data_IF_419238719646
#
_entry.id   IF_419238719646
#
_cell.length_a   1.000
_cell.length_b   1.000
_cell.length_c   1.000
_cell.angle_alpha   90.00
_cell.angle_beta   90.00
_cell.angle_gamma   90.00
#
_symmetry.space_group_name_H-M   'P 1'
#
loop_
_entity.id
_entity.type
_entity.pdbx_description
1 polymer ?
#
# COMPACT_ATOMS: atom_id res chain seq x y z
N UNK A 1 -12.65 6.37 -8.04
CA UNK A 1 -13.55 5.73 -6.48
C UNK A 1 -14.39 4.90 -6.95
N UNK A 2 -15.78 5.33 -7.58
CA UNK A 2 -16.59 4.45 -7.50
C UNK A 2 -16.90 3.44 -8.98
N UNK A 3 -15.92 3.63 -9.61
CA UNK A 3 -15.59 3.02 -10.95
C UNK A 3 -15.00 1.72 -10.71
N UNK A 4 -13.75 2.14 -9.68
CA UNK A 4 -12.78 1.00 -9.06
C UNK A 4 -13.16 0.70 -7.70
N UNK A 5 -14.83 0.35 -7.39
CA UNK A 5 -14.92 -0.17 -5.91
C UNK A 5 -16.10 -1.24 -6.81
N UNK A 6 -15.82 -2.55 -6.55
CA UNK A 6 -15.90 -4.02 -6.56
C UNK A 6 -16.97 -4.46 -5.21
N UNK A 7 -16.88 -3.47 -4.00
CA UNK A 7 -18.03 -3.81 -2.87
C UNK A 7 -19.43 -3.31 -2.99
N UNK A 8 -20.36 -3.50 -2.04
CA UNK A 8 -21.76 -3.28 -2.01
C UNK A 8 -21.96 -0.93 -2.28
N UNK A 9 -22.57 -1.29 -3.52
CA UNK A 9 -22.31 0.38 -4.13
C UNK A 9 -22.73 1.59 -2.91
N UNK A 10 -24.18 1.03 -1.76
CA UNK A 10 -24.76 0.78 -0.71
C UNK A 10 -23.79 1.31 0.51
N UNK A 11 -23.49 2.61 1.29
CA UNK A 11 -22.85 2.27 2.21
C UNK A 11 -21.31 2.83 2.04
N UNK A 12 -21.05 2.96 0.87
CA UNK A 12 -19.47 3.64 0.69
C UNK A 12 -19.04 4.95 1.61
N UNK A 13 -18.27 5.22 2.04
CA UNK A 13 -17.98 5.83 3.02
C UNK A 13 -16.22 6.51 3.14
N UNK A 14 -15.92 7.54 3.54
CA UNK A 14 -14.19 7.21 3.92
C UNK A 14 -14.33 8.36 5.52
N UNK A 15 -13.23 7.48 6.22
CA UNK A 15 -13.00 7.47 7.54
C UNK A 15 -12.15 8.12 7.73
N UNK A 16 -11.21 7.86 6.94
CA UNK A 16 -9.59 9.18 6.99
C UNK A 16 -9.18 9.07 5.51
N UNK A 17 -8.76 10.07 5.33
CA UNK A 17 -7.40 9.94 4.49
C UNK A 17 -6.04 10.37 4.51
N UNK A 18 -5.29 10.20 4.20
CA UNK A 18 -3.60 10.57 3.83
C UNK A 18 -2.98 11.21 2.75
N UNK A 19 -2.49 12.42 2.41
CA UNK A 19 -1.43 12.40 1.52
C UNK A 19 0.01 12.02 1.62
N UNK A 20 0.73 11.27 0.69
CA UNK A 20 1.50 10.41 1.19
C UNK A 20 2.36 10.59 -0.19
N UNK A 21 3.47 11.33 0.31
CA UNK A 21 4.35 12.17 -0.54
C UNK A 21 5.94 11.45 -0.66
N UNK A 22 6.12 10.39 0.12
CA UNK A 22 7.75 9.80 0.82
C UNK A 22 7.40 8.47 1.30
N UNK A 23 7.58 7.65 0.99
CA UNK A 23 7.60 6.31 1.43
C UNK A 23 9.37 6.04 1.44
N UNK A 24 9.52 5.01 2.82
CA UNK A 24 10.85 4.57 2.83
C UNK A 24 12.04 5.06 2.29
N UNK A 25 11.98 6.17 2.62
CA UNK A 25 13.39 7.45 1.65
C UNK A 25 13.31 7.57 -0.06
N UNK A 26 11.71 7.05 -0.23
CA UNK A 26 11.56 7.34 -1.58
C UNK A 26 10.25 8.42 -1.70
N UNK A 27 10.84 9.84 -2.73
CA UNK A 27 9.75 10.29 -2.99
C UNK A 27 8.62 9.10 -4.17
N UNK A 28 7.36 9.58 -4.14
CA UNK A 28 6.60 9.32 -5.09
C UNK A 28 6.16 10.56 -6.32
N UNK A 29 5.98 10.15 -7.23
CA UNK A 29 5.64 10.61 -8.74
C UNK A 29 4.96 10.74 -9.20
N UNK A 30 3.71 11.59 -9.21
CA UNK A 30 2.69 10.76 -10.39
C UNK A 30 3.48 11.16 -12.20
N UNK A 31 3.19 10.57 -12.93
CA UNK A 31 3.75 10.71 -14.39
C UNK A 31 2.73 10.47 -14.89
N UNK A 32 2.12 11.48 -15.85
CA UNK A 32 0.91 11.45 -16.64
C UNK A 32 1.25 11.09 -17.90
N UNK A 33 1.30 9.62 -18.58
CA UNK A 33 1.24 8.91 -19.69
C UNK A 33 1.27 9.43 -20.49
N UNK A 34 -0.20 10.20 -20.95
CA UNK A 34 -0.72 10.38 -22.20
C UNK A 34 -0.15 12.36 -22.60
N UNK A 35 0.41 12.61 -21.91
CA UNK A 35 1.49 14.06 -22.12
C UNK A 35 3.16 13.66 -22.16
N UNK A 36 3.31 12.96 -21.51
CA UNK A 36 4.89 12.82 -21.46
C UNK A 36 5.09 11.90 -22.62
N UNK A 37 4.56 11.26 -23.18
CA UNK A 37 5.28 10.41 -24.49
C UNK A 37 6.44 10.76 -25.08
N UNK A 38 7.08 12.26 -24.60
CA UNK A 38 8.17 12.91 -25.46
C UNK A 38 9.12 12.46 -24.73
N UNK A 39 9.31 11.59 -23.27
CA UNK A 39 10.32 11.46 -22.41
C UNK A 39 10.90 10.05 -22.44
N UNK A 40 10.47 8.89 -23.04
CA UNK A 40 10.50 7.45 -23.31
C UNK A 40 12.24 7.40 -23.49
N UNK A 41 12.77 8.24 -23.62
CA UNK A 41 14.52 7.73 -23.88
C UNK A 41 15.05 8.06 -22.72
N UNK A 42 14.25 8.70 -21.41
CA UNK A 42 14.91 8.95 -20.41
C UNK A 42 15.02 7.84 -19.10
N UNK A 43 13.88 6.95 -19.36
CA UNK A 43 13.43 5.82 -18.25
C UNK A 43 14.40 5.01 -18.45
N UNK A 44 15.10 4.93 -19.66
CA UNK A 44 16.18 3.60 -19.35
C UNK A 44 17.34 3.81 -18.62
N UNK A 45 17.78 4.60 -17.75
CA UNK A 45 18.49 4.55 -16.77
C UNK A 45 18.23 2.62 -15.80
N UNK A 46 19.14 1.42 -16.48
CA UNK A 46 19.19 0.63 -16.05
C UNK A 46 19.99 0.43 -14.59
N UNK A 47 19.30 0.29 -13.39
CA UNK A 47 19.71 0.20 -12.31
C UNK A 47 19.51 -1.20 -11.24
N UNK A 48 19.37 -1.88 -11.23
CA UNK A 48 19.54 -3.53 -11.35
C UNK A 48 18.87 -3.68 -9.55
N UNK A 49 17.97 -2.55 -9.64
CA UNK A 49 17.29 -2.73 -7.85
C UNK A 49 16.05 -1.85 -7.74
N UNK A 50 15.04 -1.44 -8.82
CA UNK A 50 14.33 -0.67 -9.31
C UNK A 50 13.14 -1.04 -8.14
N UNK A 51 13.27 -0.23 -7.01
CA UNK A 51 12.21 -0.27 -5.91
C UNK A 51 10.85 0.10 -6.40
N UNK A 52 9.52 -0.69 -5.92
CA UNK A 52 8.28 -0.45 -6.64
C UNK A 52 7.27 0.00 -5.23
N UNK A 53 6.14 0.76 -5.07
CA UNK A 53 5.30 0.84 -4.37
C UNK A 53 4.93 -0.21 -4.28
N UNK A 54 4.38 -0.92 -3.16
CA UNK A 54 3.40 -1.78 -2.72
C UNK A 54 2.63 -1.73 -1.60
N UNK A 55 1.23 -1.85 -2.06
CA UNK A 55 -0.09 -2.05 -0.56
C UNK A 55 0.75 -3.60 -0.24
N UNK A 56 0.84 -3.69 1.44
CA UNK A 56 0.54 -4.55 1.95
C UNK A 56 -0.57 -3.96 3.31
N UNK A 57 -1.52 -5.33 3.31
CA UNK A 57 -1.98 -5.72 4.60
C UNK A 57 -1.29 -6.82 5.16
N UNK A 58 -1.82 -7.02 6.69
CA UNK A 58 -1.30 -8.17 7.44
C UNK A 58 -2.07 -8.46 8.72
N UNK A 59 -2.43 -9.59 8.80
CA UNK A 59 -2.87 -9.94 10.19
C UNK A 59 -2.17 -10.82 11.03
N UNK A 60 -2.64 -10.32 12.33
CA UNK A 60 -1.59 -11.21 13.42
C UNK A 60 -2.71 -11.23 14.94
N UNK A 61 -2.56 -12.08 15.55
CA UNK A 61 -2.44 -12.55 16.85
C UNK A 61 -1.60 -12.10 18.45
N UNK A 62 -2.37 -11.09 18.98
CA UNK A 62 -2.10 -10.58 20.17
C UNK A 62 -2.16 -11.95 21.32
N UNK A 63 -1.20 -12.47 22.17
CA UNK A 63 -1.10 -13.55 22.83
C UNK A 63 -2.61 -12.91 24.22
N UNK A 64 -2.62 -11.86 24.36
CA UNK A 64 -4.13 -11.07 25.44
C UNK A 64 -4.58 -10.36 24.66
N UNK A 65 -5.30 -10.76 23.37
CA UNK A 65 -6.50 -10.43 22.62
C UNK A 65 -6.95 -11.32 21.79
N UNK A 66 -7.89 -11.51 21.89
CA UNK A 66 -9.11 -12.65 21.16
C UNK A 66 -9.38 -12.17 19.70
N UNK A 67 -8.91 -10.81 19.56
CA UNK A 67 -9.25 -11.14 17.88
C UNK A 67 -7.86 -10.43 17.61
N UNK A 68 -7.94 -11.09 15.97
CA UNK A 68 -7.36 -10.43 15.44
C UNK A 68 -6.67 -9.61 14.80
N UNK A 69 -5.88 -9.01 14.53
CA UNK A 69 -5.70 -7.43 14.26
C UNK A 69 -4.74 -7.35 13.03
N UNK A 70 -5.24 -6.10 12.12
CA UNK A 70 -4.90 -6.43 10.97
C UNK A 70 -3.96 -4.56 11.34
N UNK A 71 -2.68 -4.74 10.13
CA UNK A 71 -2.35 -3.36 9.75
C UNK A 71 -1.99 -3.74 8.91
N UNK A 72 -2.16 -2.77 7.95
CA UNK A 72 -1.91 -2.60 6.60
C UNK A 72 -1.29 -0.61 6.06
N UNK A 73 -0.80 -0.60 4.90
CA UNK A 73 -0.02 0.73 4.39
C UNK A 73 0.92 0.30 3.28
N UNK A 74 1.63 1.47 2.96
CA UNK A 74 2.59 0.92 1.72
C UNK A 74 4.03 0.91 2.28
N UNK A 75 4.62 0.32 1.10
CA UNK A 75 6.12 0.13 1.77
C UNK A 75 7.04 0.09 0.15
N UNK A 76 8.11 0.44 0.18
CA UNK A 76 9.06 0.80 -0.94
C UNK A 76 9.44 -0.85 -1.27
N UNK A 77 9.75 -2.01 -2.04
CA UNK A 77 10.54 -3.10 -2.19
C UNK A 77 10.97 -3.18 -3.88
N UNK A 78 11.66 -3.66 -3.94
CA UNK A 78 11.98 -4.72 -5.65
C UNK A 78 11.37 -5.41 -5.61
N UNK A 79 10.91 -6.51 -5.35
CA UNK A 79 9.68 -7.80 -4.80
C UNK A 79 9.23 -8.09 -4.16
N UNK A 80 7.88 -8.92 -3.90
CA UNK A 80 6.84 -8.91 -3.23
C UNK A 80 7.27 -9.58 -2.08
N UNK A 81 8.43 -10.60 -1.70
CA UNK A 81 8.74 -11.23 -0.70
C UNK A 81 9.23 -9.99 0.03
N UNK A 82 9.79 -9.21 -0.36
CA UNK A 82 10.95 -7.72 0.34
C UNK A 82 9.88 -7.19 0.71
N UNK A 83 8.83 -6.81 0.01
CA UNK A 83 7.75 -6.23 0.57
C UNK A 83 7.02 -6.53 2.10
N UNK A 84 6.41 -7.93 1.59
CA UNK A 84 5.99 -8.67 2.86
C UNK A 84 7.21 -8.45 4.25
N UNK A 85 8.54 -8.78 3.81
CA UNK A 85 9.18 -8.97 5.03
C UNK A 85 9.31 -7.80 5.94
N UNK A 86 9.13 -6.55 5.08
CA UNK A 86 9.32 -5.07 5.52
C UNK A 86 7.90 -4.79 6.28
N UNK A 87 7.16 -4.97 5.65
CA UNK A 87 6.14 -4.70 6.28
C UNK A 87 5.61 -5.56 7.70
N UNK A 88 6.00 -6.89 7.66
CA UNK A 88 6.12 -7.93 8.94
C UNK A 88 7.03 -7.25 10.35
N UNK A 89 8.23 -6.32 9.29
CA UNK A 89 9.42 -5.38 10.47
C UNK A 89 8.94 -4.77 11.36
N UNK A 90 8.05 -3.75 10.62
CA UNK A 90 7.40 -2.62 11.07
C UNK A 90 6.14 -2.69 11.65
N UNK A 91 5.21 -3.66 11.42
CA UNK A 91 4.01 -3.70 11.72
C UNK A 91 3.53 -4.84 12.70
N UNK A 92 2.16 -4.72 13.44
CA UNK A 92 2.00 -5.76 14.14
C UNK A 92 3.07 -6.01 15.43
N UNK A 93 4.08 -5.52 15.62
CA UNK A 93 4.96 -5.37 16.71
C UNK A 93 4.37 -6.28 17.76
N UNK A 94 5.06 -7.13 18.35
CA UNK A 94 4.44 -8.51 19.54
C UNK A 94 3.07 -8.85 19.14
N UNK A 95 3.12 -8.89 18.16
CA UNK A 95 1.50 -10.01 17.69
C UNK A 95 2.20 -11.24 17.47
N UNK A 96 1.94 -12.15 17.26
CA UNK A 96 2.28 -13.61 16.80
C UNK A 96 1.89 -13.82 15.71
N UNK A 97 2.53 -14.17 14.58
CA UNK A 97 2.37 -13.96 13.38
C UNK A 97 1.95 -15.37 12.96
N UNK A 98 0.39 -15.86 13.26
CA UNK A 98 0.49 -17.33 12.88
C UNK A 98 -0.46 -17.22 11.54
N UNK A 99 0.50 -17.52 10.38
CA UNK A 99 0.22 -18.16 9.17
C UNK A 99 0.59 -19.80 9.25
N UNK A 100 0.05 -20.44 9.78
CA UNK A 100 0.81 -22.12 9.48
C UNK A 100 -0.56 -22.86 9.38
N UNK A 101 -0.82 -23.20 8.45
CA UNK A 101 -0.82 -24.46 7.60
C UNK A 101 -2.24 -25.02 7.72
N UNK A 102 -2.95 -24.62 8.87
CA UNK A 102 -4.50 -24.85 8.74
C UNK A 102 -5.86 -24.50 8.13
N UNK A 103 -5.23 -23.30 7.83
CA UNK A 103 -5.83 -22.14 6.81
C UNK A 103 -5.97 -22.35 5.88
N UNK A 104 -5.17 -23.62 5.11
CA UNK A 104 -5.58 -23.53 3.16
C UNK A 104 -6.65 -23.31 2.39
N UNK A 105 -7.53 -23.28 3.26
CA UNK A 105 -9.44 -22.94 2.95
C UNK A 105 -9.47 -21.54 2.79
N UNK A 106 -9.03 -20.82 4.24
CA UNK A 106 -8.70 -19.68 4.02
C UNK A 106 -7.86 -18.40 3.57
N UNK A 107 -6.89 -19.18 3.03
CA UNK A 107 -5.62 -18.53 2.23
C UNK A 107 -6.23 -18.47 1.17
N UNK A 108 -6.79 -18.79 0.59
CA UNK A 108 -7.91 -18.32 -0.54
C UNK A 108 -8.13 -17.17 -0.52
N UNK A 109 -9.26 -16.96 0.51
CA UNK A 109 -10.29 -15.75 0.88
C UNK A 109 -8.88 -14.56 1.62
N UNK A 110 -7.77 -15.06 2.03
CA UNK A 110 -6.92 -14.05 2.81
C UNK A 110 -6.04 -13.56 1.66
N UNK A 111 -5.85 -14.47 0.14
CA UNK A 111 -4.97 -14.03 -0.67
C UNK A 111 -5.20 -12.79 -1.12
N UNK A 112 -6.35 -12.17 -1.06
CA UNK A 112 -6.53 -10.53 -1.24
C UNK A 112 -6.05 -9.36 -0.46
N UNK A 113 -5.55 -9.57 0.94
CA UNK A 113 -5.05 -9.26 2.05
C UNK A 113 -3.52 -8.85 1.83
N UNK A 114 -2.95 -9.47 0.81
CA UNK A 114 -1.43 -9.76 1.03
C UNK A 114 -0.59 -8.57 0.79
N UNK A 115 -0.57 -8.09 -1.05
CA UNK A 115 0.58 -7.35 -0.98
C UNK A 115 0.65 -7.03 -2.71
N UNK A 116 0.12 -6.19 -3.09
CA UNK A 116 -0.32 -5.26 -4.09
C UNK A 116 0.92 -4.23 -4.77
N UNK A 117 0.98 -4.66 -5.61
CA UNK A 117 2.19 -3.94 -6.77
C UNK A 117 1.40 -2.63 -7.06
N UNK A 118 1.63 -1.62 -6.79
CA UNK A 118 1.04 -0.46 -7.25
C UNK A 118 1.79 0.31 -8.51
N UNK A 119 1.54 0.07 -9.71
CA UNK A 119 2.04 0.30 -10.97
C UNK A 119 1.58 1.63 -11.32
N UNK A 120 0.62 1.90 -11.23
CA UNK A 120 -0.68 3.27 -11.69
C UNK A 120 -1.68 3.34 -10.98
N UNK A 121 -2.26 4.33 -11.17
CA UNK A 121 -3.67 4.99 -10.21
C UNK A 121 -4.24 5.76 -11.02
N UNK A 122 -5.30 5.01 -11.73
CA UNK A 122 -6.16 5.99 -13.52
C UNK A 122 -5.17 5.80 -14.53
N UNK A 123 -4.90 7.56 -14.92
CA UNK A 123 -3.87 7.60 -16.23
C UNK A 123 -2.41 7.67 -15.27
N UNK A 124 -2.33 7.87 -13.88
CA UNK A 124 -0.99 8.14 -13.79
C UNK A 124 0.12 6.86 -13.34
N UNK A 125 1.26 6.99 -13.75
CA UNK A 125 2.54 5.82 -13.50
C UNK A 125 2.84 6.41 -12.26
N UNK A 126 3.16 5.34 -11.40
CA UNK A 126 4.33 5.65 -10.18
C UNK A 126 5.18 5.48 -10.48
N UNK A 127 6.22 6.48 -10.01
CA UNK A 127 7.44 6.12 -10.34
C UNK A 127 8.13 6.70 -8.82
N UNK A 128 9.32 5.96 -8.44
CA UNK A 128 10.02 6.15 -6.92
C UNK A 128 11.11 7.00 -7.36
N UNK A 129 11.65 8.15 -6.76
CA UNK A 129 13.11 8.67 -6.69
C UNK A 129 13.24 8.55 -5.16
N UNK A 130 14.66 8.31 -5.23
CA UNK A 130 15.53 7.98 -3.91
C UNK A 130 15.29 9.41 -3.28
N UNK A 131 15.29 10.01 -2.08
CA UNK A 131 15.47 11.46 -1.65
C UNK A 131 16.44 11.39 0.24
N UNK A 132 17.41 12.08 -0.45
CA UNK A 132 18.69 11.86 1.01
C UNK A 132 17.98 12.82 2.30
N UNK A 133 17.69 13.69 1.88
CA UNK A 133 16.77 14.96 2.64
C UNK A 133 15.22 14.02 3.45
N UNK A 134 15.03 12.36 2.95
CA UNK A 134 13.58 12.24 3.23
C UNK A 134 13.59 12.42 4.88
N UNK A 135 12.51 12.87 5.69
CA UNK A 135 11.87 13.22 6.80
C UNK A 135 10.47 11.90 7.43
N UNK A 136 10.94 11.28 7.87
CA UNK A 136 9.80 10.38 8.24
C UNK A 136 8.45 11.25 8.66
N UNK A 137 7.40 10.97 8.27
CA UNK A 137 6.04 11.60 8.19
C UNK A 137 5.47 11.10 8.89
N UNK A 138 4.86 11.55 10.09
CA UNK A 138 4.11 11.09 11.02
C UNK A 138 3.42 10.17 10.30
N UNK A 139 2.58 9.06 10.84
CA UNK A 139 1.27 7.95 10.47
C UNK A 139 -0.48 8.72 10.33
N UNK A 140 -0.15 9.69 10.98
CA UNK A 140 -1.66 10.27 11.43
C UNK A 140 -2.46 11.09 10.21
N UNK A 141 -3.43 10.58 9.98
CA UNK A 141 -4.46 11.21 8.84
C UNK A 141 -4.60 12.43 8.68
N UNK A 142 -4.28 13.32 7.66
CA UNK A 142 -4.55 14.70 7.00
C UNK A 142 -6.40 14.92 7.24
N UNK A 143 -6.67 14.12 7.46
CA UNK A 143 -8.54 13.99 7.86
C UNK A 143 -8.54 12.57 7.96
N UNK A 144 -10.05 12.92 9.73
CA UNK A 144 -10.54 11.99 9.90
C UNK A 144 -12.27 11.93 10.06
N UNK A 145 -12.90 11.15 9.62
CA UNK A 145 -14.57 11.21 10.21
C UNK A 145 -15.08 10.46 9.76
N UNK A 146 -16.54 10.53 9.33
CA UNK A 146 -17.44 9.98 8.23
C UNK A 146 -18.01 10.84 6.90
N UNK A 147 -17.56 10.74 6.11
CA UNK A 147 -18.06 11.18 4.89
C UNK A 147 -18.59 9.95 3.81
N UNK A 148 -19.73 10.16 3.91
CA UNK A 148 -20.57 9.31 2.92
C UNK A 148 -20.39 9.69 1.54
N UNK A 149 -19.94 8.44 0.24
CA UNK A 149 -19.78 8.57 -1.41
C UNK A 149 -20.86 8.43 -1.74
N UNK A 150 -22.02 7.60 -1.28
CA UNK A 150 -23.03 7.41 -2.04
C UNK A 150 -24.15 8.43 -2.04
N UNK A 151 -24.74 8.86 -3.19
CA UNK A 151 -25.95 9.92 -3.11
C UNK A 151 -25.00 11.23 -3.85
N UNK A 152 -23.77 11.43 -4.38
CA UNK A 152 -23.71 12.36 -5.69
C UNK A 152 -23.43 11.77 -7.00
#
# INVERSE_FOLDING_TARGET
MRKDWFGSPKGLHIDSYKKIKYIDGYKINLINFEKDKINEKRLVKKNNAKKHLWFVNIGGYKPTSMQEKHEFGLVTASTKFEAQNIAKSKWLIGCKKKHKDDIASLDMLLRCDDCELIKKIGKWQIELTPDNNFIEENNYPDWYGYQKIDGI
#
